data_IF_588982242538
#
_entry.id   IF_588982242538
#
_cell.length_a   1.000
_cell.length_b   1.000
_cell.length_c   1.000
_cell.angle_alpha   90.00
_cell.angle_beta   90.00
_cell.angle_gamma   90.00
#
_symmetry.space_group_name_H-M   'P 1'
#
loop_
_entity.id
_entity.type
_entity.pdbx_description
1 polymer ?
#
# COMPACT_ATOMS: atom_id res chain seq x y z
N UNK A 1 -23.64 3.45 -0.91
CA UNK A 1 -22.38 3.22 -2.02
C UNK A 1 -22.81 1.85 -2.86
N UNK A 2 -23.05 0.63 -2.56
CA UNK A 2 -23.38 -0.32 -3.41
C UNK A 2 -24.04 -0.56 -4.44
N UNK A 3 -25.39 0.23 -4.20
CA UNK A 3 -26.07 0.18 -5.89
C UNK A 3 -25.59 0.75 -6.57
N UNK A 4 -24.81 2.00 -6.43
CA UNK A 4 -24.49 2.87 -7.74
C UNK A 4 -23.09 2.11 -7.92
N UNK A 5 -22.47 1.48 -7.72
CA UNK A 5 -21.33 0.40 -7.83
C UNK A 5 -21.74 -0.70 -8.53
N UNK A 6 -22.76 -1.53 -8.02
CA UNK A 6 -23.76 -2.17 -8.95
C UNK A 6 -24.16 -1.99 -10.27
N UNK A 7 -24.24 -1.20 -10.16
CA UNK A 7 -25.41 -0.70 -11.60
C UNK A 7 -24.13 -0.34 -12.51
N UNK A 8 -23.09 0.67 -12.38
CA UNK A 8 -22.11 0.90 -12.91
C UNK A 8 -21.18 -0.64 -13.67
N UNK A 9 -20.81 -1.66 -12.84
CA UNK A 9 -20.53 -3.09 -13.27
C UNK A 9 -21.64 -3.16 -14.17
N UNK A 10 -22.93 -3.42 -13.72
CA UNK A 10 -23.89 -4.12 -14.51
C UNK A 10 -23.89 -3.07 -15.96
N UNK A 11 -23.86 -1.75 -16.28
CA UNK A 11 -23.19 -1.27 -16.99
C UNK A 11 -22.77 -1.47 -17.91
N UNK A 12 -21.44 -1.38 -17.48
CA UNK A 12 -20.31 -1.85 -17.64
C UNK A 12 -20.08 -2.79 -18.80
N UNK A 13 -20.77 -4.08 -18.53
CA UNK A 13 -20.91 -5.69 -18.81
C UNK A 13 -21.67 -5.57 -19.89
N UNK A 14 -23.03 -5.00 -19.83
CA UNK A 14 -24.02 -4.81 -21.01
C UNK A 14 -23.63 -3.89 -21.83
N UNK A 15 -22.61 -2.92 -21.97
CA UNK A 15 -22.28 -2.61 -23.27
C UNK A 15 -20.98 -2.95 -23.52
N UNK A 16 -20.15 -4.31 -22.99
CA UNK A 16 -18.90 -4.61 -23.36
C UNK A 16 -17.79 -3.84 -23.42
N UNK A 17 -18.07 -3.13 -22.28
CA UNK A 17 -16.69 -2.09 -22.15
C UNK A 17 -16.03 -2.54 -20.75
N UNK A 18 -15.00 -2.08 -20.20
CA UNK A 18 -13.92 -1.58 -19.28
C UNK A 18 -14.97 -0.76 -18.29
N UNK A 19 -14.88 -1.34 -16.99
CA UNK A 19 -15.47 -0.51 -16.16
C UNK A 19 -14.76 0.90 -16.18
N UNK A 20 -13.51 0.96 -15.80
CA UNK A 20 -12.68 2.38 -15.68
C UNK A 20 -12.94 3.61 -16.80
N UNK A 21 -13.22 2.78 -18.32
CA UNK A 21 -14.09 3.36 -19.75
C UNK A 21 -15.41 3.60 -19.22
N UNK A 22 -16.08 2.94 -18.65
CA UNK A 22 -17.69 3.65 -18.58
C UNK A 22 -17.65 5.09 -17.52
N UNK A 23 -16.55 4.57 -16.89
CA UNK A 23 -16.71 5.82 -15.97
C UNK A 23 -15.36 7.47 -16.62
N UNK A 24 -14.86 7.11 -16.98
CA UNK A 24 -14.31 8.11 -17.92
C UNK A 24 -13.53 7.20 -19.03
N UNK A 25 -13.95 7.41 -20.41
CA UNK A 25 -13.89 7.31 -21.64
C UNK A 25 -12.35 7.64 -22.34
N UNK A 26 -11.44 8.70 -21.43
CA UNK A 26 -10.24 8.41 -21.96
C UNK A 26 -9.07 7.86 -21.22
N UNK A 27 -9.58 6.81 -20.05
CA UNK A 27 -9.04 6.24 -19.16
C UNK A 27 -8.24 5.02 -19.90
N UNK A 28 -6.65 5.72 -20.02
CA UNK A 28 -5.29 5.16 -20.29
C UNK A 28 -4.41 4.88 -19.78
N UNK A 29 -4.18 5.28 -18.40
CA UNK A 29 -3.20 5.13 -17.60
C UNK A 29 -3.69 4.67 -16.46
N UNK A 30 -2.32 3.68 -15.76
CA UNK A 30 -2.67 3.19 -14.29
C UNK A 30 -1.72 4.20 -12.98
N UNK A 31 -2.51 4.37 -12.59
CA UNK A 31 -1.68 4.92 -11.24
C UNK A 31 -0.68 4.26 -10.55
N UNK A 32 0.87 5.27 -10.11
CA UNK A 32 1.61 4.18 -9.20
C UNK A 32 0.77 3.56 -7.86
N UNK A 33 1.32 2.42 -7.75
CA UNK A 33 0.37 1.68 -6.51
C UNK A 33 1.23 2.09 -5.15
N UNK A 34 0.87 2.75 -4.25
CA UNK A 34 0.90 2.78 -3.00
C UNK A 34 1.10 1.88 -2.03
N UNK A 35 2.46 1.39 -1.70
CA UNK A 35 2.71 0.10 -0.69
C UNK A 35 2.64 0.30 0.43
N UNK A 36 1.84 0.25 1.38
CA UNK A 36 1.86 0.34 2.71
C UNK A 36 3.19 -0.28 3.30
N UNK A 37 3.98 0.29 4.17
CA UNK A 37 4.89 -0.45 4.71
C UNK A 37 5.14 -0.78 5.94
N UNK A 38 5.03 0.64 6.79
CA UNK A 38 4.96 0.74 8.43
C UNK A 38 3.53 1.45 8.50
N UNK A 39 2.81 0.93 9.49
CA UNK A 39 1.63 1.43 10.41
C UNK A 39 2.08 1.90 11.44
N UNK A 40 1.59 2.94 12.15
CA UNK A 40 1.62 3.80 13.60
C UNK A 40 0.41 3.66 13.61
N UNK A 41 0.82 4.95 14.50
CA UNK A 41 -0.14 6.02 15.10
C UNK A 41 -2.04 5.55 15.84
N UNK A 42 -2.43 5.64 16.29
CA UNK A 42 -3.59 5.77 17.18
C UNK A 42 -3.86 3.88 17.18
N UNK A 43 -3.70 2.88 16.39
CA UNK A 43 -3.98 1.95 16.38
C UNK A 43 -2.81 1.18 16.62
N UNK A 44 -1.41 1.87 16.93
CA UNK A 44 -0.16 1.07 17.41
C UNK A 44 0.45 1.39 18.99
N UNK A 45 0.71 0.38 19.18
CA UNK A 45 1.39 0.73 20.87
C UNK A 45 2.20 2.26 20.98
N UNK A 46 1.93 2.43 21.97
CA UNK A 46 2.80 3.42 22.84
C UNK A 46 4.53 3.31 22.30
N UNK A 47 5.01 2.86 21.53
CA UNK A 47 6.22 2.40 21.04
C UNK A 47 6.78 3.03 19.36
N UNK A 48 5.34 2.80 19.16
CA UNK A 48 5.37 3.16 17.49
C UNK A 48 5.72 4.03 17.20
N UNK A 49 5.30 4.70 15.94
CA UNK A 49 5.66 6.01 15.21
C UNK A 49 4.26 6.37 15.08
N UNK A 50 4.38 7.85 15.46
CA UNK A 50 3.06 9.00 15.94
C UNK A 50 2.39 8.68 14.03
N UNK A 51 3.42 8.45 13.49
CA UNK A 51 2.73 8.71 11.67
C UNK A 51 1.79 7.06 11.69
N UNK A 52 0.26 7.55 10.89
CA UNK A 52 -0.31 6.54 10.88
C UNK A 52 -0.39 5.60 10.30
N UNK A 53 0.63 6.12 8.66
CA UNK A 53 1.25 5.34 7.60
C UNK A 53 2.36 5.45 6.99
N UNK A 54 3.66 5.00 6.73
CA UNK A 54 4.50 5.18 5.90
C UNK A 54 4.30 4.27 4.81
N UNK A 55 3.91 4.74 3.34
CA UNK A 55 3.74 4.45 2.31
C UNK A 55 5.26 4.73 1.24
N UNK A 56 5.44 3.62 0.08
CA UNK A 56 6.27 3.96 -0.69
C UNK A 56 5.64 3.86 -2.29
N UNK A 57 5.97 4.81 -2.80
CA UNK A 57 5.91 4.74 -4.46
C UNK A 57 6.90 4.51 -5.56
N UNK A 58 6.42 3.86 -6.27
CA UNK A 58 7.57 2.79 -7.29
C UNK A 58 7.70 4.09 -8.62
N UNK A 59 8.39 4.68 -8.18
CA UNK A 59 8.66 6.16 -9.15
C UNK A 59 9.63 5.62 -10.17
N UNK A 60 9.60 5.62 -11.73
CA UNK A 60 10.10 5.28 -12.72
C UNK A 60 9.83 3.59 -12.99
N UNK A 61 9.05 3.24 -12.32
CA UNK A 61 8.83 1.79 -13.09
C UNK A 61 8.05 2.11 -14.26
N UNK A 62 8.04 1.14 -15.20
CA UNK A 62 8.02 0.92 -16.39
C UNK A 62 6.59 0.22 -16.56
N UNK A 63 6.43 -0.58 -15.62
CA UNK A 63 4.76 -1.37 -15.83
C UNK A 63 4.20 -1.76 -15.03
N UNK A 64 3.03 -1.94 -14.66
CA UNK A 64 2.48 -2.29 -13.43
C UNK A 64 3.12 -3.67 -12.50
N UNK A 65 3.54 -4.51 -13.08
CA UNK A 65 4.08 -5.42 -12.88
C UNK A 65 5.33 -4.84 -11.63
N UNK A 66 5.99 -4.04 -12.60
CA UNK A 66 7.04 -3.91 -11.78
C UNK A 66 6.98 -3.20 -10.62
N UNK A 67 5.82 -1.79 -11.04
CA UNK A 67 5.27 -1.19 -9.54
C UNK A 67 5.34 -1.82 -8.78
N UNK A 68 4.50 -3.09 -8.69
CA UNK A 68 3.96 -3.95 -7.75
C UNK A 68 5.39 -4.56 -6.56
N UNK A 69 6.30 -5.27 -7.88
CA UNK A 69 7.38 -5.95 -7.85
C UNK A 69 8.16 -5.15 -6.95
N UNK A 70 8.14 -4.17 -7.11
CA UNK A 70 9.27 -2.96 -6.41
C UNK A 70 8.65 -2.70 -4.96
N UNK A 71 7.17 -2.74 -4.48
CA UNK A 71 6.32 -2.27 -3.02
C UNK A 71 6.80 -3.22 -2.38
N UNK A 72 6.81 -4.81 -3.29
CA UNK A 72 6.98 -5.88 -2.50
C UNK A 72 8.49 -6.00 -2.24
N UNK A 73 9.39 -5.76 -2.83
CA UNK A 73 10.46 -6.02 -2.38
C UNK A 73 11.21 -4.94 -1.33
N UNK A 74 10.71 -3.71 -1.40
CA UNK A 74 10.86 -2.52 -0.35
C UNK A 74 10.28 -3.32 1.18
N UNK A 75 8.96 -3.81 1.22
CA UNK A 75 7.56 -4.54 2.08
C UNK A 75 8.50 -6.04 2.74
N UNK A 76 9.42 -6.93 1.65
CA UNK A 76 10.17 -8.23 2.27
C UNK A 76 10.92 -7.62 2.87
N UNK A 77 11.68 -6.40 1.78
CA UNK A 77 13.47 -5.67 2.96
C UNK A 77 13.16 -5.07 4.70
N UNK A 78 12.51 -4.47 4.52
CA UNK A 78 11.72 -4.00 5.79
C UNK A 78 10.97 -5.10 6.76
N UNK A 79 10.57 -6.07 6.46
CA UNK A 79 10.33 -6.90 6.99
C UNK A 79 11.22 -7.87 7.72
N UNK A 80 12.67 -8.39 7.06
CA UNK A 80 13.47 -8.54 7.13
C UNK A 80 14.32 -8.15 8.03
N UNK A 81 14.54 -6.97 8.03
CA UNK A 81 15.48 -5.98 8.81
C UNK A 81 15.08 -5.90 10.37
N UNK A 82 12.95 -5.70 10.37
CA UNK A 82 12.92 -5.21 11.57
C UNK A 82 12.85 -6.90 11.97
N UNK A 83 12.91 -8.18 11.99
CA UNK A 83 12.93 -9.45 12.31
C UNK A 83 14.47 -9.45 12.84
N UNK A 84 15.57 -8.78 11.95
CA UNK A 84 16.93 -9.69 12.38
C UNK A 84 17.22 -8.48 13.69
N UNK A 85 16.63 -7.54 13.63
CA UNK A 85 17.33 -6.15 14.68
C UNK A 85 16.37 -5.93 15.73
N UNK A 86 15.19 -6.56 15.73
CA UNK A 86 14.17 -5.97 17.23
C UNK A 86 14.61 -7.56 17.88
N UNK A 87 14.38 -7.48 19.16
CA UNK A 87 14.26 -8.67 20.07
C UNK A 87 12.60 -9.44 20.42
N UNK A 88 11.89 -9.04 19.66
CA UNK A 88 10.79 -9.13 19.41
C UNK A 88 10.26 -9.36 18.36
N UNK A 89 9.20 -10.54 17.39
CA UNK A 89 8.96 -10.82 16.63
C UNK A 89 7.70 -9.54 16.50
N UNK A 90 8.16 -8.78 14.57
CA UNK A 90 6.65 -7.91 14.19
C UNK A 90 5.49 -8.57 13.77
N UNK A 91 4.50 -8.11 14.49
CA UNK A 91 3.03 -8.13 13.42
C UNK A 91 3.15 -7.13 12.56
N UNK A 92 1.59 -7.50 11.83
CA UNK A 92 1.44 -6.37 10.32
C UNK A 92 -0.65 -6.05 11.19
N UNK A 93 -0.30 -4.82 10.66
CA UNK A 93 -2.12 -4.22 10.56
C UNK A 93 -2.70 -4.80 9.82
N UNK A 94 -4.11 -4.26 9.76
CA UNK A 94 -5.09 -4.33 9.03
C UNK A 94 -5.07 -4.44 7.38
N UNK A 95 -4.25 -3.52 7.12
CA UNK A 95 -4.13 -2.92 5.54
C UNK A 95 -2.43 -3.74 4.97
N UNK A 96 -1.79 -4.54 6.15
CA UNK A 96 -0.63 -5.44 5.76
C UNK A 96 0.57 -4.45 5.91
N UNK A 97 0.82 -3.35 6.71
CA UNK A 97 2.02 -2.29 7.08
C UNK A 97 2.12 -3.33 8.18
N UNK A 98 3.82 -3.10 8.42
CA UNK A 98 5.12 -3.78 9.65
C UNK A 98 4.19 -2.40 10.58
N UNK A 99 4.02 -3.31 11.96
CA UNK A 99 3.77 -2.73 13.40
C UNK A 99 4.75 -2.82 14.20
N UNK A 100 5.93 -2.16 14.22
CA UNK A 100 7.17 -2.15 14.98
C UNK A 100 7.33 -1.02 15.92
N UNK A 101 8.08 -1.35 17.02
CA UNK A 101 8.34 0.18 17.80
C UNK A 101 9.08 1.04 17.23
N UNK A 102 9.17 1.94 16.45
CA UNK A 102 9.78 3.25 16.08
C UNK A 102 9.66 4.56 16.74
N UNK A 103 10.64 4.96 16.35
CA UNK A 103 10.60 6.82 15.88
C UNK A 103 9.72 6.88 14.28
N UNK A 104 9.44 7.92 14.59
CA UNK A 104 8.91 8.40 12.94
C UNK A 104 10.13 8.60 12.00
N UNK A 105 11.35 9.30 12.60
CA UNK A 105 12.64 9.20 11.88
C UNK A 105 13.21 7.64 11.28
N UNK A 106 13.35 6.82 12.24
CA UNK A 106 13.90 5.70 12.19
C UNK A 106 12.58 5.03 10.78
N UNK A 107 11.47 4.77 10.86
CA UNK A 107 10.30 4.37 10.34
C UNK A 107 10.17 4.88 8.91
N UNK A 108 10.77 6.38 8.38
CA UNK A 108 11.10 6.80 7.30
C UNK A 108 12.08 6.63 6.61
N UNK A 109 13.27 6.31 7.48
CA UNK A 109 14.45 5.84 7.31
C UNK A 109 14.85 4.60 6.66
N UNK A 110 14.07 3.54 7.36
CA UNK A 110 13.47 2.06 7.00
C UNK A 110 13.17 1.42 5.59
N UNK A 111 12.33 2.71 5.22
CA UNK A 111 10.92 2.44 4.37
C UNK A 111 11.62 3.17 2.94
N UNK A 112 12.73 3.74 3.29
CA UNK A 112 13.72 4.66 1.99
C UNK A 112 14.25 3.41 1.17
#
# INVERSE_FOLDING_TARGET
YSISVAAAVAASRARGVLLCRLIDPRCNSLPYPLGNVIGGGKHAGEKSPSIQEVLVAPLGATSMREAIQLNFDVHSRVGRELSGNLPYPVGRGDEGGWCPGLTDEDAIQLAS
#
